data_IF_562468591762
#
_entry.id   IF_562468591762
#
_cell.length_a   1.000
_cell.length_b   1.000
_cell.length_c   1.000
_cell.angle_alpha   90.00
_cell.angle_beta   90.00
_cell.angle_gamma   90.00
#
_symmetry.space_group_name_H-M   'P 1'
#
loop_
_entity.id
_entity.type
_entity.pdbx_description
1 polymer ?
#
# COMPACT_ATOMS: atom_id res chain seq x y z
N UNK A 1 -8.74 31.04 -12.95
CA UNK A 1 -9.24 29.68 -13.71
C UNK A 1 -8.43 28.74 -13.01
N UNK A 2 -8.93 27.82 -11.90
CA UNK A 2 -8.51 26.42 -11.50
C UNK A 2 -8.14 25.28 -12.72
N UNK A 3 -7.19 25.24 -13.12
CA UNK A 3 -6.58 24.27 -13.73
C UNK A 3 -7.52 22.87 -12.90
N UNK A 4 -7.76 21.70 -14.04
CA UNK A 4 -8.61 20.51 -12.94
C UNK A 4 -7.33 19.89 -13.09
N UNK A 5 -6.72 18.88 -11.41
CA UNK A 5 -6.07 18.94 -10.85
C UNK A 5 -6.32 17.16 -11.12
N UNK A 6 -7.22 16.86 -11.89
CA UNK A 6 -7.83 15.50 -12.20
C UNK A 6 -6.73 14.89 -13.23
N UNK A 7 -6.54 13.54 -12.60
CA UNK A 7 -5.25 13.28 -13.85
C UNK A 7 -4.24 12.72 -13.01
N UNK A 8 -3.62 13.95 -12.08
CA UNK A 8 -2.66 13.33 -11.32
C UNK A 8 -2.57 13.02 -10.57
N UNK A 9 -1.30 12.19 -9.77
CA UNK A 9 -1.09 10.99 -8.80
C UNK A 9 0.27 11.06 -7.89
N UNK A 10 -0.32 10.75 -7.12
CA UNK A 10 0.78 10.97 -5.96
C UNK A 10 1.01 9.90 -4.68
N UNK A 11 2.05 9.59 -4.68
CA UNK A 11 2.88 8.19 -3.45
C UNK A 11 2.69 9.02 -2.22
N UNK A 12 1.68 7.92 -1.41
CA UNK A 12 1.33 8.22 -0.08
C UNK A 12 2.08 6.91 0.62
N UNK A 13 3.67 7.37 1.30
CA UNK A 13 4.58 5.91 1.45
C UNK A 13 4.75 6.05 2.95
N UNK A 14 5.31 5.37 3.75
CA UNK A 14 6.49 5.73 4.86
C UNK A 14 6.13 4.77 6.01
N UNK A 15 6.76 5.03 7.46
CA UNK A 15 7.20 4.12 8.02
C UNK A 15 5.69 3.48 8.75
N UNK A 16 6.08 1.83 8.81
CA UNK A 16 5.09 1.14 9.84
C UNK A 16 4.96 2.07 11.31
N UNK A 17 5.88 2.32 11.72
CA UNK A 17 5.88 2.48 13.81
C UNK A 17 5.96 4.56 12.93
N UNK A 18 4.87 5.02 12.56
CA UNK A 18 4.73 6.59 12.56
C UNK A 18 4.44 6.89 13.70
N UNK A 19 4.81 8.14 14.23
CA UNK A 19 3.52 8.36 15.57
C UNK A 19 2.14 9.20 15.28
N UNK A 20 1.36 8.66 15.96
CA UNK A 20 0.19 9.03 16.05
C UNK A 20 -0.40 10.78 15.54
N UNK A 21 0.31 11.68 15.49
CA UNK A 21 0.21 13.08 14.87
C UNK A 21 0.54 13.09 13.74
N UNK A 22 1.41 12.46 13.56
CA UNK A 22 2.13 12.11 12.03
C UNK A 22 1.14 11.43 11.14
N UNK A 23 0.58 10.30 11.87
CA UNK A 23 -0.96 9.47 11.24
C UNK A 23 -1.90 10.25 10.70
N UNK A 24 -2.02 10.85 11.67
CA UNK A 24 -3.31 11.76 11.54
C UNK A 24 -3.39 13.46 10.75
N UNK A 25 -2.04 14.01 10.43
CA UNK A 25 -1.89 14.69 8.95
C UNK A 25 -1.22 14.15 8.28
N UNK A 26 -1.05 12.67 7.64
CA UNK A 26 -0.95 11.91 6.65
C UNK A 26 -2.51 11.40 6.43
N UNK A 27 -3.47 11.11 7.18
CA UNK A 27 -5.09 10.98 6.59
C UNK A 27 -5.64 12.21 6.38
N UNK A 28 -5.49 13.50 6.79
CA UNK A 28 -5.63 14.92 6.42
C UNK A 28 -4.77 15.61 4.30
N UNK A 29 -3.58 14.61 4.58
CA UNK A 29 -3.59 15.09 3.30
C UNK A 29 -4.25 14.63 2.15
N UNK A 30 -4.11 12.75 2.52
CA UNK A 30 -4.74 11.72 1.47
C UNK A 30 -6.04 11.90 1.24
N UNK A 31 -7.14 12.25 2.55
CA UNK A 31 -8.25 13.47 2.07
C UNK A 31 -8.24 14.51 1.43
N UNK A 32 -7.33 15.46 1.86
CA UNK A 32 -7.56 16.80 1.45
C UNK A 32 -7.12 16.34 -0.56
N UNK A 33 -6.23 15.50 -0.62
CA UNK A 33 -5.81 15.53 -2.49
C UNK A 33 -6.11 14.41 -3.27
N UNK A 34 -7.29 13.46 -2.22
CA UNK A 34 -8.46 13.17 -3.12
C UNK A 34 -9.77 14.10 -3.51
N UNK A 35 -9.92 14.77 -2.64
CA UNK A 35 -10.95 16.17 -2.74
C UNK A 35 -11.17 16.85 -3.81
N UNK A 36 -9.22 16.69 -4.54
CA UNK A 36 -9.06 17.84 -5.12
C UNK A 36 -8.49 17.30 -6.52
N UNK A 37 -8.72 15.47 -6.85
CA UNK A 37 -9.44 14.67 -7.92
C UNK A 37 -7.12 14.19 -8.05
N UNK A 38 -6.64 14.18 -6.93
CA UNK A 38 -5.55 13.89 -7.51
C UNK A 38 -5.52 12.25 -6.82
N UNK A 39 -5.27 11.46 -7.35
CA UNK A 39 -4.94 10.03 -7.10
C UNK A 39 -3.99 9.32 -6.23
N UNK A 40 -4.04 8.93 -4.74
CA UNK A 40 -3.09 8.10 -4.02
C UNK A 40 -2.46 6.62 -5.16
N UNK A 41 -1.80 6.68 -4.88
CA UNK A 41 -1.10 4.94 -4.95
C UNK A 41 0.39 4.50 -3.72
N UNK A 42 -0.13 3.99 -3.25
CA UNK A 42 0.27 2.92 -1.73
C UNK A 42 0.66 2.09 -1.56
N UNK A 43 1.61 1.09 -0.85
CA UNK A 43 1.32 -0.83 -0.57
C UNK A 43 0.57 -0.98 0.17
N UNK A 44 -0.39 -0.37 1.10
CA UNK A 44 -1.28 -1.08 2.19
C UNK A 44 -0.68 -1.58 3.20
N UNK A 45 0.37 -1.10 3.40
CA UNK A 45 1.28 -1.53 4.85
C UNK A 45 0.44 -0.61 6.29
N UNK A 46 0.80 -1.21 7.75
CA UNK A 46 0.22 -0.69 8.82
C UNK A 46 1.42 0.90 8.72
N UNK A 47 0.40 1.61 9.23
CA UNK A 47 1.60 3.03 9.59
C UNK A 47 0.74 3.95 8.21
N UNK A 48 2.04 4.60 7.87
CA UNK A 48 1.62 5.59 6.94
C UNK A 48 1.00 5.41 5.33
N UNK A 49 1.03 4.44 5.15
CA UNK A 49 0.36 3.59 4.48
C UNK A 49 -1.20 3.64 4.28
N UNK A 50 -1.29 3.02 5.22
CA UNK A 50 -2.98 2.47 5.75
C UNK A 50 -3.31 4.12 6.00
N UNK A 51 -2.88 5.16 6.48
CA UNK A 51 -3.32 6.72 6.96
C UNK A 51 -3.35 7.33 5.79
N UNK A 52 -2.97 7.12 4.40
CA UNK A 52 -3.43 7.84 3.43
C UNK A 52 -4.20 7.35 2.53
N UNK A 53 -4.12 5.75 2.88
CA UNK A 53 -5.47 5.49 2.34
C UNK A 53 -6.58 5.86 3.23
N UNK A 54 -6.63 5.59 4.61
CA UNK A 54 -7.77 6.11 4.91
C UNK A 54 -8.30 7.54 4.79
N UNK A 55 -7.53 8.16 4.94
CA UNK A 55 -7.86 9.68 4.35
C UNK A 55 -8.52 9.90 3.21
N UNK A 56 -8.39 8.98 1.99
CA UNK A 56 -8.26 8.93 0.19
C UNK A 56 -9.97 8.48 0.22
N UNK A 57 -10.08 7.17 1.24
CA UNK A 57 -11.17 6.63 1.42
C UNK A 57 -12.16 7.33 2.31
N UNK A 58 -11.64 7.93 3.33
CA UNK A 58 -12.66 9.02 3.43
C UNK A 58 -13.49 9.70 2.89
N UNK A 59 -12.58 10.57 1.78
CA UNK A 59 -13.05 11.81 0.79
C UNK A 59 -13.81 10.93 -0.09
N UNK A 60 -13.76 9.98 -0.57
CA UNK A 60 -14.47 9.09 -1.51
C UNK A 60 -16.04 8.71 -1.09
N UNK A 61 -15.93 8.54 0.32
CA UNK A 61 -17.56 8.32 0.73
C UNK A 61 -18.21 9.23 0.96
N UNK A 62 -17.17 10.81 0.91
CA UNK A 62 -18.59 11.79 1.08
C UNK A 62 -18.41 12.26 -0.21
N UNK A 63 -17.62 12.68 -0.79
CA UNK A 63 -17.32 13.28 -2.33
C UNK A 63 -17.18 12.45 -3.20
N UNK A 64 -17.23 11.92 -4.39
CA UNK A 64 -16.69 10.40 -5.35
C UNK A 64 -15.58 10.90 -5.98
N UNK A 65 -14.72 10.64 -5.61
CA UNK A 65 -13.02 11.28 -5.87
C UNK A 65 -12.51 9.92 -6.90
N UNK A 66 -11.16 10.08 -7.22
CA UNK A 66 -10.54 8.53 -8.04
C UNK A 66 -10.17 7.90 -6.64
N UNK A 67 -10.72 6.35 -7.09
CA UNK A 67 -10.27 5.22 -6.47
C UNK A 67 -9.14 4.94 -6.15
N UNK A 68 -8.18 4.91 -4.75
CA UNK A 68 -6.73 4.86 -4.47
C UNK A 68 -5.84 3.44 -5.13
N UNK A 69 -5.23 3.08 -5.57
CA UNK A 69 -4.08 2.23 -6.37
C UNK A 69 -3.69 1.47 -5.49
N UNK A 70 -3.66 0.43 -4.34
CA UNK A 70 -3.45 0.09 -3.30
C UNK A 70 -2.49 -1.26 -3.95
N UNK A 71 -1.13 -0.94 -3.99
CA UNK A 71 -0.41 -2.62 -4.47
C UNK A 71 0.53 -2.90 -3.45
N UNK A 72 -0.35 -3.95 -3.33
CA UNK A 72 -0.63 -5.29 -2.09
C UNK A 72 0.91 -6.26 -2.27
N UNK A 73 1.71 -6.86 -1.50
CA UNK A 73 3.15 -7.67 -1.96
C UNK A 73 2.21 -9.33 -1.76
N UNK A 74 1.39 -9.43 -1.75
CA UNK A 74 0.39 -10.49 -1.85
C UNK A 74 -1.31 -10.44 -1.68
N UNK A 75 -1.99 -11.12 -2.18
CA UNK A 75 -3.73 -11.19 -2.37
C UNK A 75 -4.00 -11.30 -0.84
N UNK A 76 -4.85 -10.35 -0.35
CA UNK A 76 -5.47 -9.87 1.19
C UNK A 76 -3.82 -10.03 2.05
N UNK A 77 -3.22 -9.11 1.79
CA UNK A 77 -2.11 -8.35 2.41
C UNK A 77 -2.59 -7.30 3.68
N UNK A 78 -2.81 -8.09 4.80
CA UNK A 78 -3.22 -7.56 6.40
C UNK A 78 -4.68 -7.40 5.89
N UNK A 79 -5.82 -8.05 5.09
CA UNK A 79 -7.03 -8.33 5.40
C UNK A 79 -7.45 -7.47 4.07
N UNK A 80 -6.53 -6.55 3.06
CA UNK A 80 -6.57 -5.51 2.05
C UNK A 80 -7.10 -6.54 0.83
N UNK A 81 -7.89 -5.74 0.36
CA UNK A 81 -8.06 -5.91 -1.35
C UNK A 81 -7.34 -5.04 -2.29
N UNK A 82 -6.51 -5.25 -3.02
CA UNK A 82 -5.37 -4.04 -3.73
C UNK A 82 -5.40 -4.90 -5.21
N UNK A 83 -4.59 -4.12 -5.99
CA UNK A 83 -3.63 -4.87 -6.92
C UNK A 83 -2.95 -5.56 -6.45
N UNK A 84 -2.13 -6.70 -7.18
CA UNK A 84 -1.01 -7.68 -6.81
C UNK A 84 -0.52 -7.83 -7.85
N UNK A 85 0.92 -7.83 -8.54
CA UNK A 85 1.88 -8.63 -9.13
C UNK A 85 2.04 -9.99 -9.29
N UNK A 86 1.35 -10.97 -8.89
CA UNK A 86 1.35 -12.40 -8.17
C UNK A 86 2.16 -13.02 -9.91
N UNK A 87 3.47 -13.27 -9.83
CA UNK A 87 4.27 -14.38 -10.34
C UNK A 87 2.93 -15.53 -10.81
N UNK A 88 3.37 -16.56 -11.88
CA UNK A 88 2.41 -17.53 -12.18
C UNK A 88 3.17 -18.35 -10.56
N UNK A 89 2.14 -19.37 -10.17
CA UNK A 89 2.01 -19.77 -8.82
C UNK A 89 3.57 -20.53 -8.89
N UNK A 90 4.16 -20.55 -9.88
CA UNK A 90 5.37 -21.98 -10.26
C UNK A 90 6.87 -21.07 -9.81
N UNK A 91 6.70 -20.31 -10.91
CA UNK A 91 7.65 -18.82 -10.58
C UNK A 91 7.80 -18.75 -9.09
N UNK A 92 6.49 -18.53 -8.48
CA UNK A 92 6.69 -18.30 -7.09
C UNK A 92 7.18 -19.18 -5.89
N UNK A 93 6.63 -20.16 -6.13
CA UNK A 93 7.27 -21.54 -5.34
C UNK A 93 8.78 -21.88 -5.51
N UNK A 94 8.95 -21.57 -6.52
CA UNK A 94 10.76 -21.93 -6.88
C UNK A 94 11.47 -21.14 -6.32
N UNK A 95 11.25 -19.59 -6.33
CA UNK A 95 11.71 -18.24 -6.08
C UNK A 95 11.52 -18.76 -4.52
N UNK A 96 10.51 -18.86 -3.89
CA UNK A 96 10.12 -19.17 -2.09
C UNK A 96 10.91 -20.31 -1.90
N UNK A 97 11.71 -21.33 -2.54
CA UNK A 97 12.59 -22.44 -2.43
C UNK A 97 14.21 -21.65 -2.59
N UNK A 98 13.91 -21.23 -3.49
CA UNK A 98 15.41 -20.79 -3.89
C UNK A 98 16.04 -19.70 -2.70
N UNK A 99 15.27 -19.00 -2.25
CA UNK A 99 15.38 -18.11 -1.18
C UNK A 99 15.39 -18.72 0.50
N UNK A 100 14.51 -19.76 0.40
CA UNK A 100 14.69 -20.15 1.33
C UNK A 100 15.95 -21.19 1.90
N UNK A 101 16.68 -21.68 1.12
CA UNK A 101 17.71 -22.60 1.07
C UNK A 101 19.27 -21.99 0.98
N UNK A 102 18.76 -20.63 0.62
CA UNK A 102 20.11 -19.41 0.63
C UNK A 102 20.15 -18.66 2.01
N UNK A 103 18.85 -18.13 2.63
CA UNK A 103 18.37 -17.53 3.51
C UNK A 103 19.12 -17.74 4.39
N UNK A 104 20.15 -16.61 4.97
CA UNK A 104 21.05 -17.58 6.15
C UNK A 104 20.50 -17.45 7.04
N UNK A 105 18.92 -17.39 7.98
CA UNK A 105 17.87 -17.02 8.90
C UNK A 105 16.57 -17.46 8.82
N UNK A 106 16.47 -17.73 7.51
CA UNK A 106 15.15 -18.07 6.36
C UNK A 106 13.69 -18.65 7.77
N UNK A 107 14.22 -19.52 8.87
CA UNK A 107 13.47 -20.13 9.82
C UNK A 107 12.81 -18.69 11.37
N UNK A 108 13.64 -18.22 11.07
CA UNK A 108 13.77 -16.70 12.33
C UNK A 108 12.87 -15.34 11.05
N UNK A 109 12.58 -16.01 9.86
CA UNK A 109 11.49 -14.65 9.12
C UNK A 109 10.37 -14.75 9.55
N UNK A 110 9.45 -13.73 9.86
CA UNK A 110 8.09 -13.56 10.24
C UNK A 110 7.41 -14.54 8.62
N UNK A 111 5.90 -14.34 8.43
CA UNK A 111 5.31 -15.66 7.30
C UNK A 111 5.25 -13.89 6.64
N UNK A 112 5.11 -12.73 6.95
CA UNK A 112 5.15 -11.20 6.18
C UNK A 112 6.22 -11.37 5.43
N UNK A 113 7.60 -11.70 6.33
CA UNK A 113 9.44 -11.05 5.41
C UNK A 113 9.71 -12.56 4.35
N UNK A 114 8.44 -13.82 4.99
CA UNK A 114 9.34 -15.06 3.76
C UNK A 114 8.07 -14.77 2.34
N UNK A 115 7.55 -14.46 2.68
CA UNK A 115 6.53 -13.52 1.63
C UNK A 115 6.92 -12.65 0.86
N UNK A 116 7.22 -11.65 1.18
CA UNK A 116 7.80 -10.29 0.84
C UNK A 116 8.69 -10.35 -0.03
N UNK A 117 10.34 -11.67 0.44
CA UNK A 117 11.11 -12.59 -0.03
C UNK A 117 10.57 -12.79 -1.56
N UNK A 118 9.85 -13.16 -2.06
CA UNK A 118 8.92 -13.56 -3.33
C UNK A 118 7.67 -13.32 -4.39
N UNK A 119 8.09 -11.84 -3.73
CA UNK A 119 6.73 -10.97 -4.58
C UNK A 119 7.42 -9.70 -5.33
#
# INVERSE_FOLDING_TARGET
MAHSLAGLEYTGIGSRKTPANTLKLMQKIGYRLNNLGIRLRSGGAEGADSAFEAGARRANKEHPGPEPLIFLSYPGFLGKSGITFAPNSQIQEEATRSIRDLHPAWDRCSDFAKKAHAT
#
